data_IF_091853510850
#
_entry.id   IF_091853510850
#
_cell.length_a   1.000
_cell.length_b   1.000
_cell.length_c   1.000
_cell.angle_alpha   90.00
_cell.angle_beta   90.00
_cell.angle_gamma   90.00
#
_symmetry.space_group_name_H-M   'P 1'
#
loop_
_entity.id
_entity.type
_entity.pdbx_description
1 polymer ?
#
# COMPACT_ATOMS: atom_id res chain seq x y z
N UNK A 1 -1.50 -7.34 7.97
CA UNK A 1 -1.09 -5.73 8.27
C UNK A 1 -0.38 -5.75 9.68
N UNK A 2 0.65 -5.38 9.63
CA UNK A 2 1.45 -4.96 11.11
C UNK A 2 1.81 -3.19 10.93
N UNK A 3 2.39 -3.39 12.08
CA UNK A 3 2.20 -1.97 13.34
C UNK A 3 3.47 -1.74 13.21
N UNK A 4 3.73 -0.43 12.89
CA UNK A 4 4.96 0.43 12.73
C UNK A 4 4.72 1.35 13.62
N UNK A 5 5.75 1.85 14.94
CA UNK A 5 5.43 3.16 15.71
C UNK A 5 4.52 3.62 15.87
N UNK A 6 3.12 2.60 16.19
CA UNK A 6 1.57 2.59 16.36
C UNK A 6 0.76 3.05 15.32
N UNK A 7 1.09 2.91 14.30
CA UNK A 7 0.19 2.84 12.65
C UNK A 7 0.02 1.86 11.52
N UNK A 8 -0.74 1.27 11.46
CA UNK A 8 -0.79 -0.33 10.61
C UNK A 8 -0.39 -0.14 9.01
N UNK A 9 0.33 -1.29 8.67
CA UNK A 9 1.05 -0.90 7.16
C UNK A 9 0.62 -2.59 6.60
N UNK A 10 0.38 -2.43 5.41
CA UNK A 10 0.04 -3.49 5.02
C UNK A 10 1.66 -4.58 5.21
N UNK A 11 1.81 -5.77 4.95
CA UNK A 11 2.77 -6.29 6.02
C UNK A 11 3.76 -6.27 5.65
N UNK A 12 4.40 -6.17 4.16
CA UNK A 12 5.42 -6.11 3.30
C UNK A 12 5.92 -4.41 3.80
N UNK A 13 5.29 -3.63 3.10
CA UNK A 13 5.45 -2.46 3.50
C UNK A 13 5.97 -1.58 5.56
N UNK A 14 4.94 -2.41 6.08
CA UNK A 14 5.40 -2.19 7.23
C UNK A 14 7.02 -3.09 7.96
N UNK A 15 6.97 -4.33 7.39
CA UNK A 15 8.46 -5.03 7.42
C UNK A 15 9.73 -3.40 6.44
N UNK A 16 9.42 -3.12 5.59
CA UNK A 16 10.53 -2.14 4.75
C UNK A 16 10.32 -0.87 5.53
N UNK A 17 9.37 -0.38 5.75
CA UNK A 17 9.21 0.85 7.08
C UNK A 17 10.12 0.35 8.42
N UNK A 18 10.08 -0.60 9.03
CA UNK A 18 10.71 -0.60 9.99
C UNK A 18 12.08 -0.77 9.84
N UNK A 19 12.53 -1.68 8.98
CA UNK A 19 13.96 -1.48 8.61
C UNK A 19 14.34 -0.21 8.28
N UNK A 20 13.81 0.83 7.04
CA UNK A 20 14.17 1.93 6.88
C UNK A 20 14.12 2.70 8.13
N UNK A 21 12.95 2.74 9.46
CA UNK A 21 13.44 3.77 10.45
C UNK A 21 14.56 3.49 11.26
N UNK A 22 15.04 2.16 11.13
CA UNK A 22 15.97 1.52 12.11
C UNK A 22 17.46 2.01 10.93
N UNK A 23 17.70 2.00 10.11
CA UNK A 23 18.65 2.88 9.23
C UNK A 23 18.86 4.07 9.10
N UNK A 24 17.51 4.41 8.69
CA UNK A 24 17.46 6.51 9.45
C UNK A 24 17.80 6.67 10.69
N UNK A 25 17.24 5.85 11.50
CA UNK A 25 17.68 6.55 13.06
C UNK A 25 19.50 5.91 12.94
N UNK A 26 20.13 5.04 13.12
CA UNK A 26 21.01 4.86 12.94
C UNK A 26 22.14 5.94 12.34
N UNK A 27 21.57 6.39 11.27
CA UNK A 27 22.69 7.61 10.04
C UNK A 27 22.13 8.65 10.46
N UNK A 28 21.06 9.68 10.85
CA UNK A 28 20.30 10.61 11.13
C UNK A 28 20.60 11.17 12.68
N UNK A 29 21.01 9.78 13.68
CA UNK A 29 20.65 10.09 14.90
C UNK A 29 19.71 10.19 15.54
N UNK A 30 18.42 10.30 15.18
CA UNK A 30 16.71 10.31 15.65
C UNK A 30 15.97 9.81 14.99
N UNK A 31 15.35 9.75 15.48
CA UNK A 31 13.72 8.44 14.80
C UNK A 31 13.57 9.26 14.12
N UNK A 32 12.91 8.74 12.98
CA UNK A 32 11.66 8.97 11.76
C UNK A 32 10.46 9.01 12.50
N UNK A 33 10.13 9.95 12.01
CA UNK A 33 8.68 10.19 13.14
C UNK A 33 7.32 9.79 11.74
N UNK A 34 6.61 8.88 12.45
CA UNK A 34 5.16 8.57 11.44
C UNK A 34 4.19 10.27 12.35
N UNK A 35 3.39 10.33 11.31
CA UNK A 35 2.35 11.65 11.78
C UNK A 35 1.11 10.33 10.95
N UNK A 36 0.93 9.62 10.20
CA UNK A 36 -0.19 8.87 9.24
C UNK A 36 0.30 7.06 8.42
N UNK A 37 -0.70 6.72 8.70
CA UNK A 37 -0.26 5.13 7.73
C UNK A 37 -1.76 5.10 7.20
N UNK A 38 -2.23 3.53 7.76
CA UNK A 38 -3.64 3.47 7.06
C UNK A 38 -4.33 3.81 7.62
N UNK A 39 -5.26 4.72 6.77
CA UNK A 39 -6.64 4.97 6.80
C UNK A 39 -7.20 4.49 6.23
N UNK A 40 -8.99 3.98 7.23
CA UNK A 40 -9.92 3.52 6.70
C UNK A 40 -11.30 4.40 5.78
N UNK A 41 -11.82 4.21 4.90
CA UNK A 41 -12.65 4.81 4.51
C UNK A 41 -13.50 5.67 4.58
N UNK A 42 -13.42 5.78 5.87
CA UNK A 42 -14.42 6.25 6.91
C UNK A 42 -13.68 7.75 7.36
N UNK A 43 -12.31 7.23 7.76
CA UNK A 43 -11.10 8.28 8.02
C UNK A 43 -10.75 9.17 6.72
N UNK A 44 -10.75 8.72 5.49
CA UNK A 44 -10.36 8.97 3.86
C UNK A 44 -11.49 10.28 3.79
N UNK A 45 -12.80 10.36 4.38
CA UNK A 45 -14.20 11.05 3.87
C UNK A 45 -13.76 11.77 5.17
N UNK A 46 -13.36 12.14 6.24
CA UNK A 46 -12.96 13.03 7.29
C UNK A 46 -11.93 13.87 6.57
N UNK A 47 -10.55 13.10 6.33
CA UNK A 47 -9.81 14.06 5.70
C UNK A 47 -10.26 14.74 4.21
N UNK A 48 -10.74 13.95 3.43
CA UNK A 48 -11.53 14.51 2.08
C UNK A 48 -11.98 16.19 2.61
N UNK A 49 -12.83 15.81 3.59
CA UNK A 49 -14.20 16.81 3.76
C UNK A 49 -13.41 17.99 4.60
N UNK A 50 -11.98 17.79 4.93
CA UNK A 50 -11.34 18.56 6.42
C UNK A 50 -10.93 19.59 5.08
N UNK A 51 -9.90 19.27 3.85
CA UNK A 51 -9.51 19.61 3.09
C UNK A 51 -10.07 20.63 1.68
N UNK A 52 -11.42 20.13 1.40
CA UNK A 52 -12.56 20.56 0.39
C UNK A 52 -12.11 22.05 0.30
N UNK A 53 -11.96 22.77 1.22
CA UNK A 53 -11.63 24.19 1.38
C UNK A 53 -10.01 24.70 1.55
N UNK A 54 -9.52 24.13 1.91
CA UNK A 54 -7.92 24.32 2.13
C UNK A 54 -6.55 23.65 0.96
N UNK A 55 -6.64 22.92 0.18
CA UNK A 55 -6.89 22.40 -1.00
C UNK A 55 -6.92 20.82 -1.63
N UNK A 56 -6.25 20.37 -2.89
CA UNK A 56 -6.49 19.17 -3.01
C UNK A 56 -5.63 18.20 -2.09
N UNK A 57 -5.45 17.91 -1.15
CA UNK A 57 -4.64 17.51 0.21
C UNK A 57 -4.98 15.96 0.51
N UNK A 58 -6.13 15.66 0.03
CA UNK A 58 -6.89 14.28 0.52
C UNK A 58 -6.71 13.85 -1.08
N UNK A 59 -6.59 12.34 -1.22
CA UNK A 59 -7.56 11.92 -2.38
C UNK A 59 -8.50 11.35 -2.42
N UNK A 60 -9.44 11.42 -3.24
CA UNK A 60 -10.84 11.27 -3.10
C UNK A 60 -11.09 9.75 -2.31
N UNK A 61 -11.98 9.45 -1.40
CA UNK A 61 -11.97 8.58 -0.64
C UNK A 61 -12.32 7.26 -1.78
N UNK A 62 -11.21 6.36 -1.35
CA UNK A 62 -11.37 4.62 -2.02
C UNK A 62 -10.51 5.29 -3.10
N UNK A 63 -9.03 6.08 -3.36
CA UNK A 63 -8.20 6.11 -4.10
C UNK A 63 -6.61 6.34 -3.08
N UNK A 64 -7.23 6.73 -1.89
CA UNK A 64 -5.72 7.09 -1.16
C UNK A 64 -5.14 5.67 -1.15
N UNK A 65 -3.67 5.65 -1.07
CA UNK A 65 -2.65 4.53 -0.66
C UNK A 65 -2.38 4.54 0.71
N UNK A 66 -3.22 5.55 1.30
CA UNK A 66 -3.07 5.44 3.24
C UNK A 66 -4.01 4.15 3.13
N UNK A 67 -5.34 4.10 2.40
CA UNK A 67 -6.59 2.95 2.34
C UNK A 67 -6.08 1.53 1.96
N UNK A 68 -5.14 1.31 1.19
CA UNK A 68 -3.99 0.34 1.11
C UNK A 68 -3.48 -0.57 1.75
N UNK A 69 -2.49 0.93 2.59
CA UNK A 69 -1.82 0.09 4.17
C UNK A 69 -0.29 0.74 2.88
N UNK A 70 -0.11 0.84 2.32
CA UNK A 70 1.04 1.37 1.30
C UNK A 70 1.82 2.84 1.40
N UNK A 71 1.08 3.81 2.00
CA UNK A 71 1.78 5.02 2.15
C UNK A 71 1.97 5.43 3.57
N UNK A 72 2.42 6.30 3.99
CA UNK A 72 3.21 6.91 5.37
C UNK A 72 3.24 8.45 5.44
N UNK A 73 2.70 9.02 5.81
CA UNK A 73 3.21 10.47 6.27
C UNK A 73 4.47 10.85 7.41
N UNK A 74 5.75 11.28 6.99
CA UNK A 74 6.57 11.61 7.78
C UNK A 74 6.05 12.71 8.65
N UNK A 75 6.68 12.52 9.99
CA UNK A 75 6.65 14.21 10.62
C UNK A 75 8.11 14.67 10.99
N UNK A 76 8.11 15.60 11.80
CA UNK A 76 9.45 16.65 12.36
C UNK A 76 10.45 16.87 10.89
N UNK A 77 11.51 16.95 10.88
CA UNK A 77 12.27 17.56 9.85
C UNK A 77 11.78 17.12 8.38
N UNK A 78 11.34 16.01 8.19
CA UNK A 78 10.65 15.49 6.73
C UNK A 78 9.49 15.96 6.27
N UNK A 79 8.80 16.21 7.53
CA UNK A 79 7.08 16.75 7.07
C UNK A 79 7.68 18.80 6.33
N UNK A 80 8.63 19.66 7.49
CA UNK A 80 8.61 20.44 7.15
C UNK A 80 9.49 21.10 5.73
N UNK A 81 10.50 20.29 5.89
CA UNK A 81 11.33 20.80 4.36
C UNK A 81 12.10 19.74 3.34
N UNK A 82 12.07 19.36 2.14
CA UNK A 82 12.74 18.72 1.52
C UNK A 82 14.45 18.91 1.20
N UNK A 83 14.66 19.77 2.07
CA UNK A 83 16.07 20.11 2.22
C UNK A 83 16.53 19.64 3.15
N UNK A 84 16.08 19.57 4.66
CA UNK A 84 16.11 19.03 5.39
C UNK A 84 17.10 17.82 5.64
N UNK A 85 18.07 17.51 6.89
CA UNK A 85 19.03 16.36 6.71
C UNK A 85 18.48 15.25 6.53
N UNK A 86 17.15 14.88 7.33
CA UNK A 86 16.31 14.07 7.25
C UNK A 86 16.04 13.27 6.31
N UNK A 87 15.52 14.33 5.60
CA UNK A 87 14.70 14.28 3.87
C UNK A 87 15.62 13.81 2.94
N UNK A 88 17.10 14.82 3.40
CA UNK A 88 17.85 14.36 2.46
C UNK A 88 18.20 12.45 2.11
N UNK A 89 18.12 12.35 3.50
CA UNK A 89 18.95 11.42 3.82
C UNK A 89 17.71 10.12 3.27
N UNK A 90 16.71 10.38 3.18
CA UNK A 90 15.42 9.57 3.08
C UNK A 90 15.72 9.09 0.80
N UNK A 91 15.81 10.56 0.60
CA UNK A 91 15.78 11.03 -0.87
C UNK A 91 16.93 10.21 -1.23
N UNK A 92 18.14 9.75 -1.03
CA UNK A 92 19.30 8.90 -1.39
C UNK A 92 19.17 7.45 -0.41
N UNK A 93 18.24 6.97 0.32
CA UNK A 93 18.29 5.90 0.80
C UNK A 93 16.74 5.25 0.71
N UNK A 94 16.19 5.55 0.46
CA UNK A 94 14.38 5.12 0.82
C UNK A 94 14.39 4.31 -0.35
N UNK A 95 14.70 3.91 -1.28
CA UNK A 95 14.35 3.51 -2.42
C UNK A 95 15.11 1.91 -1.95
N UNK A 96 16.35 1.42 -1.15
CA UNK A 96 16.83 0.18 -1.29
C UNK A 96 15.51 -0.79 -0.27
N UNK A 97 14.65 0.34 0.41
CA UNK A 97 13.44 -0.25 0.84
C UNK A 97 11.97 -0.31 0.65
N UNK A 98 12.35 -0.28 -0.91
CA UNK A 98 11.15 -0.13 -1.68
C UNK A 98 10.04 1.13 -1.66
N UNK A 99 10.63 2.06 -0.90
CA UNK A 99 9.38 3.60 -0.37
C UNK A 99 10.51 4.68 -1.20
N UNK A 100 9.54 5.37 -1.78
CA UNK A 100 9.64 6.67 -2.78
C UNK A 100 8.55 7.66 -2.01
N UNK A 101 9.39 8.77 -2.64
CA UNK A 101 8.54 10.32 -2.60
C UNK A 101 7.82 10.81 -3.63
N UNK A 102 6.86 10.27 -2.78
CA UNK A 102 5.67 10.12 -4.05
C UNK A 102 5.09 11.85 -3.84
N UNK A 103 5.22 12.42 -3.09
CA UNK A 103 4.51 13.79 -2.98
C UNK A 103 5.48 14.82 -3.66
N UNK A 104 6.22 14.69 -3.97
CA UNK A 104 7.17 15.34 -4.85
C UNK A 104 6.44 15.64 -6.48
N UNK A 105 5.87 14.32 -6.77
CA UNK A 105 4.98 14.35 -8.14
C UNK A 105 3.80 14.74 -8.09
N UNK A 106 3.26 15.40 -6.88
CA UNK A 106 1.70 15.91 -6.58
C UNK A 106 1.62 17.39 -6.95
N UNK A 107 0.82 17.84 -7.55
CA UNK A 107 0.40 19.35 -8.07
C UNK A 107 0.52 20.41 -6.50
N UNK A 108 0.47 20.04 -5.47
CA UNK A 108 0.80 20.42 -4.59
C UNK A 108 2.29 19.63 -3.84
N UNK A 109 3.60 19.97 -3.58
CA UNK A 109 4.77 18.88 -3.07
C UNK A 109 4.13 18.93 -1.77
N UNK A 110 4.31 17.77 -2.03
CA UNK A 110 4.29 16.76 0.43
C UNK A 110 5.47 16.31 0.31
N UNK A 111 6.02 17.10 1.08
CA UNK A 111 7.42 16.52 1.87
C UNK A 111 7.40 15.29 2.70
N UNK A 112 5.91 15.32 3.58
CA UNK A 112 5.71 14.26 4.03
C UNK A 112 5.25 12.71 3.91
N UNK A 113 4.90 13.31 2.13
CA UNK A 113 3.93 11.22 1.92
C UNK A 113 5.11 10.83 1.18
N UNK A 114 5.15 9.74 1.43
CA UNK A 114 6.24 8.54 0.74
C UNK A 114 4.96 7.23 0.89
N UNK A 115 5.47 6.41 -0.63
CA UNK A 115 4.77 5.25 -1.11
C UNK A 115 5.69 4.08 -1.00
N UNK A 116 4.73 2.76 -1.06
CA UNK A 116 5.64 1.83 -1.01
C UNK A 116 5.20 1.00 -2.42
N UNK A 117 6.27 0.81 -3.40
CA UNK A 117 5.99 0.61 -4.60
C UNK A 117 6.39 -1.19 -4.88
N UNK A 118 6.34 -1.79 -4.08
CA UNK A 118 6.99 -3.32 -4.19
C UNK A 118 6.22 -4.45 -3.47
N UNK A 119 7.19 -5.20 -3.08
CA UNK A 119 7.40 -6.25 -2.25
C UNK A 119 8.91 -6.06 -1.42
N UNK A 120 8.74 -6.38 -0.15
CA UNK A 120 9.56 -6.37 0.91
C UNK A 120 10.23 -7.73 1.54
N UNK A 121 10.81 -8.46 1.22
CA UNK A 121 11.84 -9.06 2.02
C UNK A 121 13.26 -8.77 2.72
N UNK A 122 12.88 -8.91 3.22
CA UNK A 122 14.75 -8.22 4.59
C UNK A 122 15.71 -9.03 3.67
N UNK A 123 16.61 -8.54 3.32
CA UNK A 123 18.10 -9.66 2.76
C UNK A 123 19.12 -9.50 3.97
N UNK A 124 19.51 -10.37 4.25
CA UNK A 124 21.09 -10.40 4.37
C UNK A 124 22.01 -12.01 3.82
N UNK A 125 23.20 -11.64 3.81
CA UNK A 125 23.51 -11.83 2.35
C UNK A 125 23.70 -13.94 1.32
N UNK A 126 24.21 -14.00 0.38
CA UNK A 126 24.04 -15.09 -0.04
C UNK A 126 23.18 -15.91 -0.56
N UNK A 127 23.45 -16.70 -1.66
CA UNK A 127 22.51 -16.75 -2.85
C UNK A 127 21.94 -18.35 -2.45
N UNK A 128 20.60 -19.28 -2.17
CA UNK A 128 20.30 -19.91 -2.65
C UNK A 128 18.70 -20.54 -2.76
N UNK A 129 18.30 -20.80 -3.88
CA UNK A 129 16.92 -21.10 -4.06
C UNK A 129 15.69 -21.00 -4.35
N UNK A 130 15.05 -20.27 -5.44
CA UNK A 130 13.71 -20.22 -6.22
C UNK A 130 13.13 -21.39 -4.70
N UNK A 131 12.03 -20.63 -4.00
CA UNK A 131 10.28 -20.89 -4.15
C UNK A 131 9.38 -20.25 -2.91
N UNK A 132 8.73 -19.68 -3.62
CA UNK A 132 7.09 -19.03 -2.85
C UNK A 132 7.18 -18.53 -1.75
N UNK A 133 6.86 -16.75 -2.34
CA UNK A 133 5.45 -16.50 -1.32
C UNK A 133 5.08 -15.43 -2.50
N UNK A 134 4.60 -15.50 -3.27
CA UNK A 134 3.75 -14.74 -4.28
C UNK A 134 2.27 -14.65 -4.28
N UNK A 135 1.87 -13.39 -3.34
CA UNK A 135 0.51 -13.51 -3.27
C UNK A 135 -0.76 -13.25 -4.26
N UNK A 136 -1.24 -14.70 -4.91
CA UNK A 136 -2.04 -14.55 -5.88
C UNK A 136 -3.29 -14.64 -5.07
N UNK A 137 -4.37 -13.47 -5.30
CA UNK A 137 -5.67 -13.12 -4.44
C UNK A 137 -6.43 -13.74 -5.22
N UNK A 138 -7.38 -14.10 -4.80
CA UNK A 138 -8.44 -14.76 -5.27
C UNK A 138 -9.85 -13.49 -5.53
N UNK A 139 -10.34 -13.15 -6.40
CA UNK A 139 -11.82 -11.77 -5.77
C UNK A 139 -12.74 -12.58 -6.91
N UNK A 140 -13.99 -12.44 -5.90
CA UNK A 140 -15.43 -12.04 -7.01
C UNK A 140 -15.74 -10.70 -7.31
N UNK A 141 -15.70 -11.27 -8.54
CA UNK A 141 -16.17 -9.68 -9.25
C UNK A 141 -17.61 -9.76 -9.24
N UNK A 142 -18.78 -8.46 -8.17
CA UNK A 142 -19.84 -8.53 -8.13
C UNK A 142 -20.98 -8.24 -9.04
N UNK A 143 -20.46 -7.36 -10.18
CA UNK A 143 -21.12 -6.80 -10.88
C UNK A 143 -21.18 -7.63 -12.11
N UNK A 144 -20.62 -8.85 -12.21
CA UNK A 144 -20.56 -10.01 -13.55
C UNK A 144 -20.66 -11.43 -12.87
N UNK A 145 -20.65 -11.46 -11.63
CA UNK A 145 -20.71 -12.61 -10.94
C UNK A 145 -19.09 -13.35 -11.19
N UNK A 146 -17.87 -12.94 -11.95
CA UNK A 146 -17.19 -13.30 -12.36
C UNK A 146 -16.00 -13.69 -11.62
N UNK A 147 -15.05 -14.43 -11.55
CA UNK A 147 -14.07 -15.19 -10.55
C UNK A 147 -13.08 -14.62 -11.07
N UNK A 148 -12.40 -13.54 -10.65
CA UNK A 148 -10.97 -12.96 -10.59
C UNK A 148 -9.83 -13.79 -10.07
N UNK A 149 -8.79 -14.50 -10.71
CA UNK A 149 -7.71 -14.17 -10.56
C UNK A 149 -6.34 -13.06 -10.35
N UNK A 150 -6.12 -12.62 -9.36
CA UNK A 150 -5.55 -10.99 -9.15
C UNK A 150 -3.65 -11.18 -8.98
N UNK A 151 -3.26 -10.82 -9.97
CA UNK A 151 -1.42 -11.45 -9.30
C UNK A 151 -0.96 -9.76 -9.16
N UNK A 152 -0.93 -9.61 -8.19
CA UNK A 152 -0.60 -8.02 -7.64
C UNK A 152 1.47 -8.07 -8.02
N UNK A 153 1.98 -9.05 -8.17
CA UNK A 153 3.16 -9.01 -7.87
C UNK A 153 3.71 -8.71 -9.43
N UNK A 154 2.97 -9.11 -10.86
CA UNK A 154 3.05 -8.97 -12.02
C UNK A 154 2.21 -7.75 -12.78
N UNK A 155 0.75 -7.34 -11.63
CA UNK A 155 -0.12 -6.58 -12.17
C UNK A 155 -0.85 -7.23 -13.12
N UNK A 156 -1.08 -8.20 -13.07
CA UNK A 156 -2.06 -9.17 -14.06
C UNK A 156 -3.34 -9.22 -13.37
N UNK A 157 -4.29 -9.55 -14.13
CA UNK A 157 -5.39 -10.26 -13.99
C UNK A 157 -5.62 -11.69 -14.76
N UNK A 158 -6.32 -12.34 -13.76
CA UNK A 158 -7.16 -13.49 -15.32
C UNK A 158 -8.39 -13.95 -14.87
N UNK A 159 -9.47 -13.76 -15.71
CA UNK A 159 -10.73 -13.93 -15.65
C UNK A 159 -11.12 -15.49 -15.47
N UNK A 160 -11.36 -15.69 -14.82
CA UNK A 160 -12.04 -17.51 -14.55
C UNK A 160 -13.13 -17.80 -15.09
N UNK A 161 -13.75 -16.73 -15.26
CA UNK A 161 -15.61 -16.95 -15.73
C UNK A 161 -16.61 -16.82 -15.00
N UNK A 162 -17.74 -17.44 -14.83
CA UNK A 162 -18.72 -16.67 -14.08
C UNK A 162 -18.76 -18.05 -13.01
N UNK A 163 -18.95 -17.54 -12.05
CA UNK A 163 -18.87 -18.24 -10.79
C UNK A 163 -20.85 -18.71 -10.74
N UNK A 164 -21.45 -19.65 -11.39
CA UNK A 164 -22.60 -19.77 -11.91
C UNK A 164 -23.53 -20.42 -10.36
N UNK A 165 -22.38 -20.30 -9.57
CA UNK A 165 -23.25 -20.89 -7.87
C UNK A 165 -22.64 -20.05 -7.03
N UNK A 166 -23.84 -19.31 -6.49
CA UNK A 166 -23.53 -18.71 -5.13
C UNK A 166 -23.31 -20.55 -3.55
N UNK A 167 -22.10 -20.52 -3.44
CA UNK A 167 -21.43 -21.48 -2.54
C UNK A 167 -20.94 -20.53 -1.57
N UNK A 168 -21.94 -19.72 -1.33
CA UNK A 168 -21.39 -18.06 0.20
C UNK A 168 -21.26 -19.31 1.32
N UNK A 169 -21.57 -20.57 1.45
CA UNK A 169 -21.51 -21.53 2.27
C UNK A 169 -19.59 -22.27 2.64
N UNK A 170 -18.85 -22.17 1.57
CA UNK A 170 -17.45 -22.52 1.75
C UNK A 170 -16.81 -21.70 3.05
N UNK A 171 -17.34 -20.51 2.55
CA UNK A 171 -16.87 -19.25 3.06
C UNK A 171 -17.22 -19.20 4.46
N UNK A 172 -17.89 -19.37 5.03
CA UNK A 172 -18.54 -19.56 6.22
C UNK A 172 -18.12 -20.03 7.60
N UNK A 173 -16.91 -21.62 7.21
CA UNK A 173 -16.50 -22.34 8.02
C UNK A 173 -15.12 -22.10 8.82
N UNK A 174 -14.16 -21.16 8.10
CA UNK A 174 -13.07 -20.72 8.67
C UNK A 174 -12.88 -19.07 9.42
N UNK A 175 -11.97 -18.60 10.15
CA UNK A 175 -12.01 -17.29 10.46
C UNK A 175 -11.24 -16.26 9.34
N UNK A 176 -12.05 -16.16 8.21
CA UNK A 176 -11.91 -15.09 7.34
C UNK A 176 -13.07 -14.15 7.32
N UNK A 177 -12.77 -12.81 7.98
CA UNK A 177 -13.53 -11.64 8.46
C UNK A 177 -13.87 -10.77 6.96
N UNK A 178 -15.39 -11.26 6.47
CA UNK A 178 -15.74 -10.84 5.29
C UNK A 178 -15.28 -9.15 5.68
N UNK A 179 -13.92 -8.80 5.19
CA UNK A 179 -14.19 -6.96 4.77
C UNK A 179 -14.91 -7.07 4.01
N UNK A 180 -15.94 -5.66 4.17
CA UNK A 180 -17.10 -5.44 3.33
C UNK A 180 -17.04 -5.33 2.21
N UNK A 181 -17.30 -4.97 0.92
CA UNK A 181 -17.07 -4.88 -0.59
C UNK A 181 -15.75 -3.91 -0.63
N UNK A 182 -14.45 -4.76 -0.95
CA UNK A 182 -13.45 -3.61 -0.84
C UNK A 182 -13.93 -2.44 -1.72
N UNK A 183 -13.04 -1.49 -1.40
CA UNK A 183 -13.21 -0.23 -2.47
C UNK A 183 -12.27 -0.36 -3.37
N UNK A 184 -11.68 -1.70 -3.91
CA UNK A 184 -11.41 -2.05 -5.30
C UNK A 184 -12.03 -2.32 -6.11
N UNK A 185 -13.20 -2.66 -6.00
CA UNK A 185 -14.20 -3.08 -7.16
C UNK A 185 -13.72 -2.08 -8.62
N UNK A 186 -13.98 -0.75 -7.85
CA UNK A 186 -14.19 0.65 -8.88
C UNK A 186 -12.28 0.90 -9.53
N UNK A 187 -11.16 0.11 -9.72
CA UNK A 187 -10.07 0.28 -9.77
C UNK A 187 -9.62 -0.38 -10.91
N UNK A 188 -9.93 -1.36 -11.46
CA UNK A 188 -9.46 -2.68 -12.53
C UNK A 188 -8.74 -1.68 -13.78
N UNK A 189 -8.67 -0.31 -13.54
CA UNK A 189 -8.07 0.10 -14.61
C UNK A 189 -6.62 0.62 -14.99
N UNK A 190 -5.83 -0.25 -14.13
CA UNK A 190 -4.21 -0.56 -14.22
C UNK A 190 -3.47 -1.77 -14.10
N UNK A 191 -4.69 -2.77 -14.42
CA UNK A 191 -3.85 -3.97 -14.64
C UNK A 191 -4.45 -4.57 -15.51
N UNK A 192 -3.14 -5.51 -16.38
CA UNK A 192 -3.42 -6.11 -17.79
C UNK A 192 -3.99 -7.43 -18.14
N UNK A 193 -4.99 -7.17 -18.54
CA UNK A 193 -6.18 -8.64 -18.52
C UNK A 193 -5.02 -10.02 -19.42
N UNK A 194 -5.26 -11.02 -18.81
CA UNK A 194 -4.70 -12.47 -19.28
C UNK A 194 -5.71 -12.57 -19.88
N UNK A 195 -5.63 -13.04 -21.70
CA UNK A 195 -6.66 -14.27 -22.34
C UNK A 195 -6.45 -15.58 -21.43
N UNK A 196 -7.10 -16.59 -21.15
CA UNK A 196 -6.47 -17.94 -20.87
C UNK A 196 -6.40 -18.40 -22.34
N UNK A 197 -4.98 -19.36 -23.23
CA UNK A 197 -5.31 -20.03 -23.73
C UNK A 197 -6.60 -21.00 -24.20
N UNK A 198 -7.32 -21.07 -25.38
CA UNK A 198 -8.22 -22.44 -25.48
C UNK A 198 -7.89 -23.69 -25.20
#
# INVERSE_FOLDING_TARGET
>A
MTQVAGFYFRTDAGGALAAMREAYSSAVGRALIINDGYRDLAGQWAAWNDYLHGGALAAYPGTSNHGWGIAVDFGGEVFTSSTSAGHRWLQSNAARFNWWWAGRDFSQVENWHWEFNGIYSPQDPTPIDEEEDMSVQLWLYTPTNSLLLVDHLNMTYRNLGNANTLERSIFDGKPYRVIGEPAWTQNFGRFKGISSPA
#
